data_IF_252357843973
#
_entry.id   IF_252357843973
#
_cell.length_a   1.000
_cell.length_b   1.000
_cell.length_c   1.000
_cell.angle_alpha   90.00
_cell.angle_beta   90.00
_cell.angle_gamma   90.00
#
_symmetry.space_group_name_H-M   'P 1'
#
loop_
_entity.id
_entity.type
_entity.pdbx_description
1 polymer ?
#
# COMPACT_ATOMS: atom_id res chain seq x y z
N UNK A 1 22.45 7.29 -10.47
CA UNK A 1 22.40 6.69 -9.24
C UNK A 1 21.93 5.57 -9.41
N UNK A 2 22.54 4.32 -9.21
CA UNK A 2 22.09 3.28 -9.14
C UNK A 2 20.84 2.60 -7.77
N UNK A 3 20.30 2.36 -8.28
CA UNK A 3 18.98 1.88 -6.82
C UNK A 3 19.13 0.33 -6.93
N UNK A 4 19.78 -0.62 -6.14
CA UNK A 4 19.47 -1.98 -5.78
C UNK A 4 17.94 -2.27 -5.73
N UNK A 5 17.69 -3.13 -6.70
CA UNK A 5 16.39 -3.95 -6.51
C UNK A 5 16.64 -5.41 -6.12
N UNK A 6 15.52 -5.97 -5.17
CA UNK A 6 15.60 -6.90 -4.82
C UNK A 6 14.66 -7.79 -5.59
N UNK A 7 15.02 -9.40 -5.46
CA UNK A 7 13.98 -10.31 -5.52
C UNK A 7 12.50 -10.10 -5.13
N UNK A 8 11.52 -10.56 -4.92
CA UNK A 8 10.31 -10.82 -4.40
C UNK A 8 9.88 -12.31 -4.42
N UNK A 9 9.61 -13.12 -3.37
CA UNK A 9 8.50 -14.02 -3.32
C UNK A 9 7.01 -14.27 -3.53
N UNK A 10 6.73 -14.20 -4.55
CA UNK A 10 5.29 -13.55 -4.75
C UNK A 10 4.36 -14.75 -4.28
N UNK A 11 4.12 -16.23 -3.95
CA UNK A 11 4.08 -16.77 -2.81
C UNK A 11 4.14 -16.66 -1.77
N UNK A 12 4.83 -16.10 -1.18
CA UNK A 12 4.95 -15.72 0.41
C UNK A 12 4.50 -14.53 0.09
N UNK A 13 4.38 -13.22 -0.35
CA UNK A 13 3.25 -12.13 -0.33
C UNK A 13 2.23 -12.61 -0.32
N UNK A 14 1.62 -13.90 -1.00
CA UNK A 14 0.27 -14.24 -1.15
C UNK A 14 -0.61 -14.82 0.46
N UNK A 15 0.75 -15.23 0.92
CA UNK A 15 0.22 -16.30 1.95
C UNK A 15 0.06 -15.07 2.97
N UNK A 16 1.27 -13.88 3.38
CA UNK A 16 0.70 -12.57 3.74
C UNK A 16 -0.57 -12.01 3.31
N UNK A 17 -0.96 -11.62 2.64
CA UNK A 17 -2.51 -10.91 1.93
C UNK A 17 -3.70 -12.06 2.31
N UNK A 18 -3.64 -13.21 2.39
CA UNK A 18 -4.30 -14.23 3.20
C UNK A 18 -4.28 -14.12 3.93
N UNK A 19 -3.28 -14.01 5.21
CA UNK A 19 -3.08 -13.64 6.55
C UNK A 19 -4.21 -12.56 6.99
N UNK A 20 -3.42 -11.26 6.14
CA UNK A 20 -4.64 -10.08 6.79
C UNK A 20 -5.66 -10.13 6.44
N UNK A 21 -6.00 -11.10 5.03
CA UNK A 21 -7.85 -11.21 4.93
C UNK A 21 -8.45 -11.88 5.60
N UNK A 22 -8.26 -13.04 6.50
CA UNK A 22 -8.68 -13.85 6.53
C UNK A 22 -8.49 -13.44 8.49
N UNK A 23 -8.00 -12.57 8.90
CA UNK A 23 -7.82 -11.74 10.48
C UNK A 23 -8.46 -10.40 10.11
N UNK A 24 -9.61 -10.36 9.03
CA UNK A 24 -9.49 -8.83 8.85
C UNK A 24 -9.18 -7.55 9.25
N UNK A 25 -8.09 -7.52 9.23
CA UNK A 25 -7.39 -6.11 9.50
C UNK A 25 -7.62 -5.17 8.47
N UNK A 26 -7.51 -4.22 9.19
CA UNK A 26 -7.97 -3.03 8.08
C UNK A 26 -7.02 -2.69 7.55
N UNK A 27 -6.65 -2.71 6.00
CA UNK A 27 -5.96 -1.97 4.93
C UNK A 27 -6.15 -0.64 4.46
N UNK A 28 -4.65 -0.22 4.52
CA UNK A 28 -3.96 1.27 4.08
C UNK A 28 -3.25 1.40 2.99
N UNK A 29 -3.81 1.25 1.44
CA UNK A 29 -2.95 1.05 0.15
C UNK A 29 -2.57 2.15 -0.58
N UNK A 30 -1.67 2.76 -0.74
CA UNK A 30 -1.03 3.94 -1.37
C UNK A 30 -0.17 3.64 -2.38
N UNK A 31 0.46 4.07 -3.89
CA UNK A 31 0.83 3.91 -4.69
C UNK A 31 0.92 5.18 -5.68
N UNK A 32 2.00 4.97 -6.63
CA UNK A 32 2.09 6.21 -7.65
C UNK A 32 1.94 5.43 -8.99
N UNK A 33 1.69 5.99 -9.71
CA UNK A 33 1.45 5.57 -11.42
C UNK A 33 3.05 5.50 -12.23
N UNK A 34 3.47 6.28 -11.74
CA UNK A 34 4.96 6.43 -12.05
C UNK A 34 5.91 5.59 -11.25
N UNK A 35 5.52 4.67 -10.74
CA UNK A 35 5.99 3.77 -10.46
C UNK A 35 7.23 2.75 -11.16
N UNK A 36 8.75 2.58 -11.23
CA UNK A 36 9.33 2.08 -12.05
C UNK A 36 9.85 0.58 -11.53
N UNK A 37 9.39 -0.12 -10.44
CA UNK A 37 9.56 -0.99 -9.66
C UNK A 37 8.82 -2.27 -9.76
N UNK A 38 7.33 -1.27 -9.25
CA UNK A 38 6.20 -2.21 -9.14
C UNK A 38 5.16 -2.07 -9.98
N UNK A 39 4.71 -3.00 -10.70
CA UNK A 39 3.71 -3.00 -11.99
C UNK A 39 2.56 -2.36 -11.21
N UNK A 40 1.83 -1.74 -11.97
CA UNK A 40 0.40 -1.26 -11.64
C UNK A 40 0.03 -2.39 -11.15
N UNK A 41 -0.07 -3.61 -12.45
CA UNK A 41 -0.77 -4.80 -11.98
C UNK A 41 -1.14 -5.35 -10.82
N UNK A 42 0.18 -5.33 -9.87
CA UNK A 42 0.61 -6.17 -8.81
C UNK A 42 -0.13 -5.36 -7.72
N UNK A 43 -0.18 -3.57 -8.07
CA UNK A 43 -0.73 -3.20 -6.96
C UNK A 43 -2.48 -3.31 -7.04
N UNK A 44 -3.17 -3.71 -8.30
CA UNK A 44 -4.29 -3.55 -9.00
C UNK A 44 -4.84 -4.85 -7.92
N UNK A 45 -4.18 -6.02 -8.19
CA UNK A 45 -4.27 -7.43 -7.69
C UNK A 45 -4.24 -7.36 -5.72
N UNK A 46 -3.29 -6.77 -5.48
CA UNK A 46 -3.14 -7.07 -4.24
C UNK A 46 -4.22 -6.15 -3.27
N UNK A 47 -4.38 -5.09 -4.22
CA UNK A 47 -5.99 -3.79 -3.69
C UNK A 47 -7.42 -4.60 -3.92
N UNK A 48 -7.60 -5.48 -5.22
CA UNK A 48 -8.65 -6.23 -5.41
C UNK A 48 -8.92 -7.19 -4.43
N UNK A 49 -7.49 -7.62 -3.97
CA UNK A 49 -7.32 -9.04 -3.38
C UNK A 49 -8.01 -8.59 -1.49
N UNK A 50 -7.13 -7.45 -1.22
CA UNK A 50 -7.56 -7.10 0.16
C UNK A 50 -8.69 -6.18 0.57
N UNK A 51 -9.23 -5.47 -0.34
CA UNK A 51 -10.26 -4.56 -0.36
C UNK A 51 -10.09 -3.48 1.06
N UNK A 52 -8.88 -2.64 0.60
CA UNK A 52 -8.58 -1.82 1.80
C UNK A 52 -9.46 -0.64 1.80
N UNK A 53 -9.80 -0.31 3.08
CA UNK A 53 -10.63 1.14 3.39
C UNK A 53 -9.94 2.27 2.74
N UNK A 54 -9.21 2.46 2.83
CA UNK A 54 -8.31 3.62 2.07
C UNK A 54 -7.42 3.02 0.87
N UNK A 55 -8.03 3.55 -0.48
CA UNK A 55 -6.76 3.65 -1.42
C UNK A 55 -6.54 4.91 -1.92
N UNK A 56 -5.11 5.15 -1.99
CA UNK A 56 -4.33 6.55 -2.86
C UNK A 56 -3.57 6.27 -3.92
N UNK A 57 -4.08 6.73 -4.99
CA UNK A 57 -2.87 6.33 -6.58
C UNK A 57 -2.91 7.75 -7.10
N UNK A 58 -1.19 8.05 -6.71
CA UNK A 58 -0.84 9.62 -6.76
C UNK A 58 -0.24 9.07 -8.23
N UNK A 59 -0.27 10.54 -9.32
CA UNK A 59 0.37 10.54 -10.52
C UNK A 59 1.33 10.74 -10.61
N UNK A 60 2.35 11.19 -9.27
CA UNK A 60 3.76 11.03 -9.36
C UNK A 60 3.94 10.59 -7.95
N UNK A 61 5.28 10.13 -7.80
CA UNK A 61 5.70 9.86 -6.33
C UNK A 61 6.97 8.90 -6.55
N UNK A 62 7.13 8.21 -7.94
CA UNK A 62 7.99 6.93 -8.28
C UNK A 62 8.02 5.90 -7.48
N UNK A 63 8.87 4.66 -6.77
CA UNK A 63 8.99 3.83 -5.59
C UNK A 63 8.97 4.51 -4.05
N UNK A 64 9.22 4.97 -4.33
CA UNK A 64 9.22 5.37 -2.52
C UNK A 64 8.05 7.07 -2.78
N UNK A 65 7.55 7.00 -2.40
CA UNK A 65 6.07 7.71 -2.35
C UNK A 65 6.47 7.98 -0.89
N UNK A 66 6.57 7.26 0.22
CA UNK A 66 7.18 7.71 1.43
C UNK A 66 8.18 8.97 1.45
N UNK A 67 9.06 9.37 0.67
CA UNK A 67 9.57 9.94 0.17
C UNK A 67 9.60 11.37 -0.14
N UNK A 68 8.46 11.73 -1.31
CA UNK A 68 8.67 12.01 -2.29
C UNK A 68 6.82 12.58 -2.24
N UNK A 69 6.03 11.65 -1.53
CA UNK A 69 4.50 12.72 -0.70
C UNK A 69 4.22 12.42 0.48
N UNK A 70 5.53 12.40 1.44
CA UNK A 70 5.62 12.24 3.04
C UNK A 70 4.12 13.07 3.75
N UNK A 71 4.15 14.36 3.06
CA UNK A 71 3.24 15.11 3.89
C UNK A 71 1.95 14.58 3.92
N UNK A 72 1.66 14.40 2.46
CA UNK A 72 0.44 14.29 2.48
C UNK A 72 0.14 12.53 2.53
N UNK A 73 0.93 11.61 2.63
CA UNK A 73 1.10 10.15 3.33
C UNK A 73 0.73 9.97 4.46
N UNK A 74 1.40 10.78 5.14
CA UNK A 74 1.35 10.76 6.85
C UNK A 74 -0.05 11.49 7.57
N UNK A 75 -0.40 12.62 6.21
CA UNK A 75 -1.82 12.98 7.29
C UNK A 75 -2.98 11.88 6.78
N UNK A 76 -2.70 11.52 5.99
CA UNK A 76 -3.64 10.41 5.07
C UNK A 76 -3.58 9.08 6.16
N UNK A 77 -2.41 8.71 6.52
CA UNK A 77 -2.04 7.47 7.48
C UNK A 77 -2.65 7.83 8.78
N UNK A 78 -2.44 9.14 9.14
CA UNK A 78 -3.23 9.38 10.80
C UNK A 78 -4.50 9.38 10.70
N UNK A 79 -5.51 10.00 9.66
CA UNK A 79 -6.30 10.15 9.54
C UNK A 79 -7.42 8.52 9.56
N UNK A 80 -6.75 8.03 8.62
CA UNK A 80 -6.93 6.54 8.64
C UNK A 80 -6.85 6.12 9.87
N UNK A 81 -5.73 6.01 10.47
CA UNK A 81 -5.21 5.04 11.55
C UNK A 81 -6.69 5.75 12.57
N UNK A 82 -6.98 7.00 12.80
CA UNK A 82 -7.80 7.17 14.14
C UNK A 82 -9.09 6.98 13.49
N UNK A 83 -9.59 7.05 12.25
CA UNK A 83 -11.02 6.15 12.00
C UNK A 83 -11.05 5.37 12.76
N UNK A 84 -10.09 3.93 12.14
CA UNK A 84 -10.10 2.76 12.58
C UNK A 84 -10.13 2.35 13.88
N UNK A 85 -9.56 3.90 14.53
CA UNK A 85 -9.64 2.85 16.16
C UNK A 85 -11.04 3.35 16.94
N UNK A 86 -11.43 4.58 16.48
CA UNK A 86 -12.77 5.21 16.98
C UNK A 86 -13.66 4.41 16.47
N UNK A 87 -13.52 3.38 15.29
CA UNK A 87 -14.68 2.31 15.03
C UNK A 87 -14.63 1.06 15.62
N UNK A 88 -13.63 1.08 16.41
CA UNK A 88 -13.28 -0.51 17.68
C UNK A 88 -13.56 -0.12 18.80
N UNK A 89 -14.31 1.18 19.29
CA UNK A 89 -14.94 1.27 20.40
C UNK A 89 -16.28 1.26 20.56
#
# INVERSE_FOLDING_TARGET
MYQRGGTVDFPQVKTCAEYVRAAKLPVFHATAKNDLIVEKAISDEISAFLQPGVKIEYERGGHNIQRTRAAELAKAMTEWATSITKSQA
#
